data_IF_424280708486
#
_entry.id   IF_424280708486
#
_cell.length_a   1.000
_cell.length_b   1.000
_cell.length_c   1.000
_cell.angle_alpha   90.00
_cell.angle_beta   90.00
_cell.angle_gamma   90.00
#
_symmetry.space_group_name_H-M   'P 1'
#
loop_
_entity.id
_entity.type
_entity.pdbx_description
1 polymer ?
#
# COMPACT_ATOMS: atom_id res chain seq x y z
N UNK A 1 -1.03 14.75 -8.33
CA UNK A 1 -1.54 15.15 -7.06
C UNK A 1 -1.81 14.08 -6.41
N UNK A 2 -1.13 13.89 -4.98
CA UNK A 2 -1.30 13.32 -4.25
C UNK A 2 -2.73 13.20 -3.47
N UNK A 3 -3.47 12.15 -2.93
CA UNK A 3 -4.56 11.79 -2.33
C UNK A 3 -4.65 12.58 -1.00
N UNK A 4 -5.64 12.66 -0.51
CA UNK A 4 -5.70 13.08 0.95
C UNK A 4 -5.80 11.51 1.92
N UNK A 5 -4.73 11.82 3.18
CA UNK A 5 -5.13 10.84 3.99
C UNK A 5 -5.91 11.27 4.84
N UNK A 6 -7.06 9.70 5.00
CA UNK A 6 -8.05 9.77 6.19
C UNK A 6 -7.72 9.53 7.65
N UNK A 7 -7.29 8.49 7.90
CA UNK A 7 -6.42 7.75 8.78
C UNK A 7 -7.44 6.39 8.82
N UNK A 8 -8.48 5.69 7.83
CA UNK A 8 -8.99 4.69 7.55
C UNK A 8 -7.86 3.43 6.72
N UNK A 9 -8.21 2.80 7.50
CA UNK A 9 -7.72 1.38 6.37
C UNK A 9 -8.51 0.89 5.60
N UNK A 10 -7.58 0.81 4.42
CA UNK A 10 -8.01 0.19 3.12
C UNK A 10 -8.02 -0.81 3.00
N UNK A 11 -7.10 -1.86 3.74
CA UNK A 11 -7.19 -3.45 3.90
C UNK A 11 -7.19 -3.76 5.32
N UNK A 12 -8.02 -4.12 5.90
CA UNK A 12 -8.61 -4.48 7.60
C UNK A 12 -7.25 -5.04 8.02
N UNK A 13 -7.07 -4.70 9.03
CA UNK A 13 -5.83 -5.27 10.34
C UNK A 13 -4.38 -5.33 9.21
N UNK A 14 -4.10 -4.62 8.45
CA UNK A 14 -2.84 -4.33 7.66
C UNK A 14 -2.34 -2.27 7.62
N UNK A 15 -3.15 -1.91 8.42
CA UNK A 15 -2.82 -0.38 8.51
C UNK A 15 -3.31 0.74 7.45
N UNK A 16 -2.98 1.63 7.23
CA UNK A 16 -3.61 2.72 6.92
C UNK A 16 -2.92 3.19 5.74
N UNK A 17 -1.69 2.47 5.48
CA UNK A 17 -1.19 2.77 4.00
C UNK A 17 -0.20 4.21 4.45
N UNK A 18 -0.15 4.56 5.66
CA UNK A 18 0.61 6.01 6.22
C UNK A 18 2.13 6.32 5.08
N UNK A 19 2.86 5.13 5.81
CA UNK A 19 4.18 5.40 5.01
C UNK A 19 4.36 5.47 4.03
N UNK A 20 3.58 4.87 3.06
CA UNK A 20 3.62 4.72 0.87
C UNK A 20 3.16 6.28 0.75
N UNK A 21 2.27 6.49 1.53
CA UNK A 21 1.53 8.06 1.67
C UNK A 21 2.51 9.06 1.89
N UNK A 22 3.01 8.94 2.74
CA UNK A 22 4.15 10.05 3.47
C UNK A 22 5.23 10.60 2.01
N UNK A 23 5.88 9.05 2.44
CA UNK A 23 6.84 9.25 0.94
C UNK A 23 6.45 9.92 0.22
N UNK A 24 5.28 9.58 -0.78
CA UNK A 24 4.65 10.50 -1.40
C UNK A 24 4.44 11.83 -1.50
N UNK A 25 3.82 12.17 -0.06
CA UNK A 25 3.86 12.87 0.49
C UNK A 25 4.92 14.12 -0.11
N UNK A 26 6.50 14.01 0.49
CA UNK A 26 7.77 14.07 0.55
C UNK A 26 8.17 14.53 -0.91
N UNK A 27 8.45 13.83 -1.89
CA UNK A 27 8.62 13.72 -2.68
C UNK A 27 7.52 14.39 -3.66
N UNK A 28 6.27 14.56 -3.49
CA UNK A 28 5.65 16.25 -3.49
C UNK A 28 5.58 17.54 -3.66
N UNK A 29 6.35 17.62 -2.34
CA UNK A 29 6.97 18.54 -1.48
C UNK A 29 8.24 19.15 -2.25
N UNK A 30 9.35 18.10 -2.59
CA UNK A 30 10.85 17.97 -3.28
C UNK A 30 10.05 18.58 -4.83
N UNK A 31 9.66 17.84 -5.29
CA UNK A 31 9.04 18.75 -7.10
C UNK A 31 8.37 19.88 -6.78
N UNK A 32 7.81 20.10 -5.92
CA UNK A 32 7.44 21.69 -6.31
C UNK A 32 8.50 22.36 -5.49
N UNK A 33 8.97 22.91 -4.67
CA UNK A 33 10.99 22.84 -4.29
C UNK A 33 11.57 23.48 -5.42
N UNK A 34 11.85 22.25 -6.25
CA UNK A 34 12.51 22.06 -7.43
C UNK A 34 11.50 23.03 -8.96
N UNK A 35 10.11 22.72 -8.48
CA UNK A 35 9.50 23.78 -9.47
C UNK A 35 9.39 25.64 -9.22
N UNK A 36 9.80 25.72 -7.87
CA UNK A 36 9.68 27.12 -7.39
C UNK A 36 10.73 27.72 -7.06
N UNK A 37 12.21 26.53 -7.24
CA UNK A 37 13.73 26.96 -7.05
C UNK A 37 13.58 27.61 -5.67
N UNK A 38 12.88 27.32 -4.35
CA UNK A 38 12.77 27.48 -2.92
C UNK A 38 12.36 26.66 -2.67
N UNK A 39 13.06 26.34 -1.18
CA UNK A 39 13.35 25.30 -0.21
C UNK A 39 12.32 26.03 0.72
N UNK A 40 10.84 25.08 1.03
CA UNK A 40 9.81 25.88 2.10
C UNK A 40 10.64 25.50 3.50
N UNK A 41 10.41 26.47 4.22
CA UNK A 41 10.12 26.37 5.84
C UNK A 41 9.39 25.10 6.55
N UNK A 42 9.83 24.52 7.20
CA UNK A 42 9.53 23.60 7.90
C UNK A 42 7.83 23.77 8.38
N UNK A 43 7.61 25.23 8.85
CA UNK A 43 5.97 25.62 8.81
C UNK A 43 5.20 25.70 7.67
N UNK A 44 5.74 25.73 6.46
CA UNK A 44 4.96 25.88 5.09
C UNK A 44 4.92 24.52 5.16
N UNK A 45 5.61 23.50 5.18
CA UNK A 45 5.25 21.85 4.88
C UNK A 45 4.35 21.93 6.20
N UNK A 46 4.43 21.58 7.34
CA UNK A 46 3.56 21.50 8.25
C UNK A 46 2.32 21.93 7.46
N UNK A 47 1.89 22.97 7.15
CA UNK A 47 0.65 23.78 6.74
C UNK A 47 0.43 22.67 5.79
N UNK A 48 1.17 22.45 4.93
CA UNK A 48 0.58 21.99 3.59
C UNK A 48 0.41 20.34 4.22
N UNK A 49 0.86 20.20 4.68
CA UNK A 49 0.33 18.09 5.36
C UNK A 49 -0.68 18.49 6.22
N UNK A 50 -1.07 19.49 6.77
CA UNK A 50 -2.60 19.57 7.58
C UNK A 50 -3.51 20.02 6.19
N UNK A 51 -3.44 20.23 5.19
CA UNK A 51 -4.41 20.52 3.91
C UNK A 51 -4.61 18.89 3.38
N UNK A 52 -3.61 18.03 3.64
CA UNK A 52 -3.82 17.07 2.86
C UNK A 52 -4.37 16.13 3.57
N UNK A 53 -4.18 16.07 5.24
CA UNK A 53 -4.98 15.43 6.15
C UNK A 53 -6.70 15.53 6.24
N UNK A 54 -7.40 14.47 6.39
CA UNK A 54 -9.21 14.56 6.51
C UNK A 54 -9.22 14.02 7.72
N UNK A 55 -10.86 13.42 7.73
CA UNK A 55 -11.16 12.68 8.51
C UNK A 55 -10.54 12.71 10.10
N UNK A 56 -10.19 11.01 10.40
CA UNK A 56 -9.52 10.94 11.88
C UNK A 56 -8.30 11.11 11.83
N UNK A 57 -7.53 11.28 10.71
CA UNK A 57 -6.09 11.65 10.44
C UNK A 57 -6.10 13.41 10.95
N UNK A 58 -6.85 14.26 10.35
CA UNK A 58 -6.86 15.47 10.40
C UNK A 58 -7.44 15.67 11.83
N UNK A 59 -8.20 15.30 12.29
CA UNK A 59 -8.62 15.58 14.16
C UNK A 59 -7.71 14.88 14.88
N UNK A 60 -6.57 13.87 14.87
CA UNK A 60 -5.97 13.58 15.65
C UNK A 60 -4.62 14.45 15.50
N UNK A 61 -4.78 15.05 14.39
CA UNK A 61 -3.42 15.74 14.12
C UNK A 61 -3.93 17.75 14.46
N UNK A 62 -4.86 17.86 14.53
CA UNK A 62 -4.90 19.11 15.08
C UNK A 62 -5.20 18.78 16.76
N UNK A 63 -5.79 17.90 17.01
CA UNK A 63 -5.60 18.27 18.85
C UNK A 63 -4.14 17.55 19.04
N UNK A 64 -2.87 17.11 18.38
CA UNK A 64 -1.64 17.15 18.95
C UNK A 64 -0.45 18.37 18.47
N UNK A 65 -0.78 19.21 17.13
CA UNK A 65 0.06 19.71 16.64
C UNK A 65 0.61 20.70 17.36
N UNK A 66 0.21 21.31 18.62
CA UNK A 66 0.62 22.72 19.11
C UNK A 66 1.95 22.01 20.00
N UNK A 67 1.25 20.78 20.77
CA UNK A 67 2.56 19.78 21.34
C UNK A 67 3.40 19.56 21.12
N UNK A 68 3.29 18.71 19.61
CA UNK A 68 4.63 18.01 18.91
C UNK A 68 5.17 19.43 18.42
N UNK A 69 4.55 20.35 17.66
CA UNK A 69 5.81 21.65 17.50
C UNK A 69 6.14 22.68 18.03
N UNK A 70 5.96 22.37 19.72
CA UNK A 70 7.14 23.19 20.68
C UNK A 70 8.06 21.69 20.46
N UNK A 71 7.80 20.42 20.91
CA UNK A 71 8.93 19.45 20.99
C UNK A 71 10.33 19.36 19.99
N UNK A 72 9.42 19.73 18.37
CA UNK A 72 10.26 19.71 17.47
C UNK A 72 9.47 19.99 16.03
N UNK A 73 10.07 21.07 15.60
CA UNK A 73 9.56 21.95 14.57
C UNK A 73 9.91 21.49 12.98
N UNK A 74 10.19 19.86 12.93
CA UNK A 74 10.63 19.18 11.77
C UNK A 74 8.99 18.72 11.05
N UNK A 75 8.90 18.58 9.85
CA UNK A 75 8.07 17.58 9.01
C UNK A 75 8.11 16.12 8.98
N UNK A 76 9.53 15.70 8.96
CA UNK A 76 9.98 14.38 9.81
C UNK A 76 9.38 13.93 11.13
N UNK A 77 9.49 14.48 12.02
CA UNK A 77 8.68 14.40 13.40
C UNK A 77 7.12 14.46 13.13
N UNK A 78 6.65 15.38 12.75
CA UNK A 78 5.15 15.42 12.30
C UNK A 78 4.88 13.54 11.69
N UNK A 79 5.27 13.55 10.56
CA UNK A 79 5.03 12.38 10.16
C UNK A 79 5.44 11.01 10.58
N UNK A 80 6.34 10.88 11.43
CA UNK A 80 6.77 9.75 12.22
C UNK A 80 5.58 10.07 13.45
N UNK A 81 5.38 11.32 13.48
CA UNK A 81 3.92 10.83 15.10
C UNK A 81 2.96 10.56 14.24
N UNK A 82 2.57 10.91 13.10
CA UNK A 82 0.95 10.10 12.40
C UNK A 82 1.40 8.94 12.11
N UNK A 83 2.57 8.42 11.60
CA UNK A 83 3.01 6.82 11.49
C UNK A 83 2.82 6.11 12.84
N UNK A 84 2.98 6.71 14.14
CA UNK A 84 3.38 5.95 15.25
C UNK A 84 1.38 6.31 15.61
N UNK A 85 0.64 7.04 15.36
CA UNK A 85 -0.50 7.06 15.68
C UNK A 85 -1.28 5.84 15.23
N UNK A 86 -1.01 5.70 13.76
CA UNK A 86 -2.02 4.82 12.54
C UNK A 86 -1.07 3.56 12.15
N UNK A 87 0.00 3.31 12.49
CA UNK A 87 0.24 2.15 12.08
C UNK A 87 -0.30 0.72 12.96
N UNK A 88 -0.08 -0.16 12.20
CA UNK A 88 -0.50 -1.49 12.82
C UNK A 88 0.97 -2.37 12.96
N UNK A 89 0.73 -2.86 14.12
CA UNK A 89 2.00 -3.96 14.39
C UNK A 89 1.30 -5.61 13.76
N UNK A 90 1.84 -5.49 12.72
CA UNK A 90 1.65 -7.04 12.68
C UNK A 90 2.60 -7.93 13.27
N UNK A 91 2.81 -9.20 13.32
CA UNK A 91 3.49 -10.03 13.95
C UNK A 91 4.03 -10.96 12.77
N UNK A 92 4.57 -11.19 13.27
CA UNK A 92 6.03 -12.62 11.49
C UNK A 92 4.48 -13.80 11.52
N UNK A 93 4.25 -14.12 13.04
CA UNK A 93 3.23 -15.21 12.85
C UNK A 93 1.95 -15.05 12.15
N UNK A 94 0.91 -13.50 12.18
CA UNK A 94 -0.13 -12.98 11.90
C UNK A 94 0.24 -12.85 9.79
N UNK A 95 2.19 -12.15 9.95
CA UNK A 95 2.00 -12.23 7.79
C UNK A 95 2.19 -13.55 7.49
N UNK A 96 2.90 -14.45 7.75
CA UNK A 96 2.72 -15.81 7.22
C UNK A 96 1.56 -16.51 7.08
N UNK A 97 0.24 -16.17 8.33
CA UNK A 97 -0.70 -16.31 8.17
C UNK A 97 -1.73 -16.02 6.63
N UNK A 98 -1.51 -14.27 6.47
CA UNK A 98 -2.51 -13.94 5.95
C UNK A 98 -1.58 -13.58 4.18
N UNK A 99 -0.10 -14.19 4.25
CA UNK A 99 0.50 -14.29 2.82
C UNK A 99 -0.13 -16.00 2.23
N UNK A 100 -0.27 -16.80 3.31
CA UNK A 100 -0.54 -18.48 2.93
C UNK A 100 -2.46 -18.07 2.59
N UNK A 101 -3.01 -17.49 3.02
CA UNK A 101 -4.74 -17.27 2.40
C UNK A 101 -4.57 -17.10 0.78
N UNK A 102 -5.44 -18.20 0.74
CA UNK A 102 -6.02 -18.53 -0.72
C UNK A 102 -6.54 -16.66 -1.63
N UNK A 103 -6.78 -16.29 -2.46
CA UNK A 103 -7.21 -15.35 -3.00
C UNK A 103 -8.91 -15.19 -2.49
N UNK A 104 -9.38 -14.21 -1.81
CA UNK A 104 -10.65 -14.09 -1.88
C UNK A 104 -11.82 -14.15 -3.18
N UNK A 105 -12.69 -14.87 -3.42
CA UNK A 105 -13.02 -14.82 -4.42
C UNK A 105 -13.95 -13.39 -5.07
N UNK A 106 -13.97 -12.76 -4.17
CA UNK A 106 -14.53 -10.94 -4.46
C UNK A 106 -13.81 -10.06 -4.90
N UNK A 107 -12.50 -10.38 -4.51
CA UNK A 107 -11.33 -9.76 -5.47
C UNK A 107 -11.05 -10.19 -6.77
N UNK A 108 -10.60 -8.91 -7.31
CA UNK A 108 -10.16 -9.47 -9.02
C UNK A 108 -8.48 -9.66 -8.39
N UNK A 109 -7.78 -10.43 -9.47
CA UNK A 109 -6.18 -10.70 -9.34
C UNK A 109 -5.29 -9.40 -9.07
N UNK A 110 -6.09 -8.33 -9.64
CA UNK A 110 -5.12 -7.07 -9.40
C UNK A 110 -4.86 -6.42 -8.22
N UNK A 111 -6.33 -6.71 -7.70
CA UNK A 111 -6.84 -6.49 -6.24
C UNK A 111 -6.37 -7.12 -5.02
N UNK A 112 -6.00 -8.44 -5.26
CA UNK A 112 -4.74 -9.10 -4.55
C UNK A 112 -3.69 -9.11 -4.46
N UNK A 113 -3.36 -8.30 -5.38
CA UNK A 113 -1.91 -8.23 -5.42
C UNK A 113 -1.49 -6.94 -4.75
N UNK A 114 -2.64 -5.59 -4.97
CA UNK A 114 -2.44 -4.70 -4.31
C UNK A 114 -2.52 -5.02 -2.81
N UNK A 115 -3.16 -5.99 -2.55
CA UNK A 115 -3.51 -6.38 -0.60
C UNK A 115 -1.97 -6.69 -0.55
N UNK A 116 -1.34 -7.82 -1.41
CA UNK A 116 -0.20 -8.31 -0.74
C UNK A 116 0.87 -7.51 -0.96
N UNK A 117 0.75 -6.32 -1.57
CA UNK A 117 1.98 -5.49 -1.70
C UNK A 117 1.89 -4.49 -0.71
N UNK A 118 0.42 -4.29 0.11
CA UNK A 118 0.08 -3.58 1.49
C UNK A 118 0.60 -4.08 2.21
N UNK A 119 0.43 -5.29 2.40
CA UNK A 119 0.83 -6.45 3.63
C UNK A 119 2.00 -6.15 3.30
N UNK A 120 2.61 -6.69 2.55
CA UNK A 120 4.19 -6.73 2.03
C UNK A 120 4.97 -4.95 2.73
N UNK A 121 4.51 -4.03 2.55
CA UNK A 121 4.94 -2.61 2.99
C UNK A 121 4.24 -2.42 4.65
N UNK A 122 3.71 -2.82 5.19
CA UNK A 122 3.05 -3.01 6.54
C UNK A 122 3.49 -3.50 7.47
N UNK A 123 4.70 -4.88 7.01
CA UNK A 123 5.29 -5.91 8.15
C UNK A 123 6.63 -6.31 7.68
N UNK A 124 6.96 -5.16 6.13
CA UNK A 124 8.93 -5.18 5.76
C UNK A 124 9.14 -6.45 5.50
N UNK A 125 8.67 -6.98 4.83
CA UNK A 125 8.59 -8.62 4.18
C UNK A 125 9.20 -8.70 2.59
N UNK A 126 9.79 -9.61 2.19
CA UNK A 126 10.49 -9.20 0.80
C UNK A 126 9.58 -9.50 -0.53
N UNK A 127 9.86 -8.94 -1.50
CA UNK A 127 8.66 -8.70 -2.65
C UNK A 127 8.52 -10.37 -3.26
N UNK A 128 9.64 -11.22 -3.24
CA UNK A 128 9.46 -12.65 -3.44
C UNK A 128 8.46 -13.33 -2.78
N UNK A 129 8.17 -13.00 -1.10
CA UNK A 129 7.06 -13.64 -0.82
C UNK A 129 5.85 -13.13 -1.05
N UNK A 130 5.89 -11.87 -1.85
CA UNK A 130 4.45 -11.68 -2.78
C UNK A 130 4.07 -12.09 -3.81
N UNK A 131 5.41 -12.91 -4.73
CA UNK A 131 5.09 -14.06 -5.80
C UNK A 131 4.87 -15.19 -5.33
N UNK A 132 5.70 -15.33 -4.27
CA UNK A 132 5.50 -17.01 -4.17
C UNK A 132 3.88 -17.00 -3.15
N UNK A 133 3.48 -15.68 -2.84
CA UNK A 133 2.00 -16.30 -2.47
C UNK A 133 1.08 -16.39 -3.39
N UNK A 134 1.29 -15.50 -4.33
CA UNK A 134 0.76 -15.50 -5.64
C UNK A 134 0.43 -16.71 -5.99
N UNK A 135 1.41 -17.61 -6.66
CA UNK A 135 1.70 -18.33 -7.14
C UNK A 135 1.58 -20.25 -6.18
N UNK A 136 2.02 -20.02 -4.78
CA UNK A 136 1.87 -20.81 -4.27
C UNK A 136 0.03 -21.11 -3.86
N UNK A 137 -0.91 -20.01 -3.52
CA UNK A 137 -1.96 -20.01 -2.72
C UNK A 137 -2.94 -20.13 -4.06
N UNK A 138 -2.88 -19.66 -4.52
CA UNK A 138 -3.72 -20.12 -6.09
C UNK A 138 -5.07 -21.10 -6.23
N UNK A 139 -5.64 -21.38 -6.45
CA UNK A 139 -6.82 -22.40 -7.03
C UNK A 139 -6.25 -23.67 -7.62
N UNK A 140 -6.54 -24.47 -7.65
CA UNK A 140 -5.58 -25.53 -8.26
C UNK A 140 -5.78 -25.21 -9.50
N UNK A 141 -6.89 -24.93 -10.54
CA UNK A 141 -6.77 -24.92 -11.99
C UNK A 141 -6.01 -23.86 -11.77
N UNK A 142 -5.96 -22.64 -11.16
CA UNK A 142 -5.45 -21.34 -11.34
C UNK A 142 -3.67 -21.38 -11.49
N UNK A 143 -3.32 -22.38 -10.03
CA UNK A 143 -2.51 -22.88 -9.65
C UNK A 143 -1.34 -23.24 -10.89
N UNK A 144 -1.82 -24.22 -11.61
CA UNK A 144 -1.75 -24.84 -12.60
C UNK A 144 -1.09 -24.07 -14.03
N UNK A 145 -2.28 -23.31 -14.12
CA UNK A 145 -1.75 -22.24 -15.06
C UNK A 145 -0.65 -21.39 -14.93
N UNK A 146 -1.45 -20.83 -13.74
CA UNK A 146 0.72 -19.66 -12.97
C UNK A 146 1.64 -19.95 -13.17
N UNK A 147 1.70 -21.43 -12.79
CA UNK A 147 2.95 -22.35 -12.92
C UNK A 147 3.63 -22.77 -14.39
N UNK A 148 2.82 -22.23 -15.04
CA UNK A 148 3.18 -22.48 -16.82
C UNK A 148 4.02 -21.60 -16.96
N UNK A 149 3.91 -20.03 -16.31
CA UNK A 149 4.47 -18.83 -16.96
C UNK A 149 5.34 -18.51 -15.34
N UNK A 150 5.51 -19.03 -14.44
CA UNK A 150 6.57 -19.03 -13.40
C UNK A 150 7.75 -19.54 -13.84
N UNK A 151 8.81 -18.44 -13.17
CA UNK A 151 10.16 -18.51 -13.65
C UNK A 151 10.72 -18.38 -11.68
N UNK A 152 11.37 -19.07 -11.44
CA UNK A 152 12.14 -18.71 -10.03
C UNK A 152 13.69 -18.18 -10.35
N UNK A 153 13.86 -18.35 -11.30
CA UNK A 153 15.29 -17.36 -11.80
C UNK A 153 15.11 -16.03 -12.24
N UNK A 154 13.96 -15.73 -12.14
CA UNK A 154 14.01 -13.84 -11.96
C UNK A 154 14.48 -13.50 -10.80
N UNK A 155 14.69 -12.22 -10.78
CA UNK A 155 14.89 -11.27 -9.22
C UNK A 155 14.00 -10.45 -9.31
N UNK A 156 13.12 -9.70 -10.43
CA UNK A 156 12.74 -8.63 -10.59
C UNK A 156 10.89 -9.13 -10.41
N UNK A 157 11.15 -9.29 -8.65
CA UNK A 157 9.89 -10.52 -8.17
C UNK A 157 8.43 -10.00 -8.24
N UNK A 158 8.35 -8.46 -7.88
CA UNK A 158 6.84 -7.77 -7.75
C UNK A 158 6.58 -7.70 -9.22
N UNK A 159 7.55 -7.58 -10.64
CA UNK A 159 7.18 -7.05 -12.50
C UNK A 159 6.74 -8.54 -12.51
N UNK A 160 7.31 -9.35 -11.77
CA UNK A 160 6.81 -10.84 -12.49
C UNK A 160 5.62 -10.75 -11.84
N UNK A 161 5.26 -10.45 -10.09
CA UNK A 161 4.20 -10.80 -10.32
C UNK A 161 2.68 -10.47 -10.65
N UNK A 162 2.81 -9.06 -11.00
CA UNK A 162 2.30 -8.26 -12.08
C UNK A 162 1.87 -8.66 -13.33
N UNK A 163 2.99 -9.79 -13.77
CA UNK A 163 3.06 -10.38 -15.61
C UNK A 163 1.61 -11.76 -14.59
N UNK A 164 1.89 -11.98 -14.07
CA UNK A 164 1.29 -13.35 -13.57
C UNK A 164 -0.15 -13.20 -13.43
N UNK A 165 -0.23 -11.90 -12.36
CA UNK A 165 -1.66 -11.57 -12.08
C UNK A 165 -2.34 -11.26 -12.84
N UNK A 166 -1.73 -10.75 -13.71
CA UNK A 166 -2.46 -10.04 -15.45
C UNK A 166 -3.20 -10.88 -15.93
N UNK A 167 -2.21 -11.85 -16.70
CA UNK A 167 -2.57 -13.45 -17.23
C UNK A 167 -3.85 -14.34 -16.42
N UNK A 168 -3.81 -14.57 -14.95
CA UNK A 168 -4.29 -15.00 -14.60
C UNK A 168 -5.68 -14.14 -14.35
N UNK A 169 -5.66 -12.94 -14.43
CA UNK A 169 -7.08 -12.07 -14.52
C UNK A 169 -7.67 -12.04 -16.39
N UNK A 170 -7.13 -12.60 -16.71
CA UNK A 170 -7.28 -12.94 -18.34
C UNK A 170 -7.98 -14.16 -18.55
N UNK A 171 -7.36 -15.11 -17.84
CA UNK A 171 -8.28 -16.81 -17.48
C UNK A 171 -9.70 -16.55 -16.78
N UNK A 172 -9.74 -15.69 -15.79
CA UNK A 172 -10.88 -15.44 -14.41
C UNK A 172 -12.19 -14.86 -15.49
N UNK A 173 -11.25 -13.87 -16.66
CA UNK A 173 -12.57 -13.34 -17.77
C UNK A 173 -13.07 -13.85 -18.61
N UNK A 174 -12.21 -14.37 -19.28
CA UNK A 174 -12.45 -15.68 -20.48
C UNK A 174 -13.65 -16.60 -19.87
N UNK A 175 -13.28 -17.15 -18.47
CA UNK A 175 -13.86 -18.07 -18.08
C UNK A 175 -15.44 -18.01 -17.37
N UNK A 176 -15.68 -16.54 -17.77
CA UNK A 176 -17.09 -15.83 -17.32
C UNK A 176 -17.90 -15.59 -18.47
N UNK A 177 -19.35 -16.61 -17.84
CA UNK A 177 -20.57 -16.41 -18.91
C UNK A 177 -20.79 -15.51 -19.66
N UNK A 178 -20.97 -15.19 -20.63
CA UNK A 178 -21.68 -13.69 -21.27
C UNK A 178 -22.96 -13.81 -20.93
N UNK A 179 -23.49 -12.61 -19.95
CA UNK A 179 -24.28 -12.24 -19.20
C UNK A 179 -25.35 -11.57 -20.48
N UNK A 180 -25.99 -12.48 -21.31
CA UNK A 180 -26.84 -12.52 -22.30
C UNK A 180 -27.87 -11.81 -21.85
N UNK A 181 -27.97 -10.10 -22.09
CA UNK A 181 -29.18 -9.55 -21.45
C UNK A 181 -30.57 -9.90 -22.59
N UNK A 182 -31.52 -10.40 -21.41
CA UNK A 182 -32.86 -10.81 -22.66
C UNK A 182 -33.39 -9.76 -21.93
#
# INVERSE_FOLDING_TARGET
MIGKFNGVEQYKGLGTGFRQWALLFLEAIEMAELGCGYQWTERVKANKLQQHLEGKAFQYYQAHIEGWWMRNQSIAYLLEQLWLAFKVNISHHQAVHLYGEKKDSSRSWTEHLLYLTALMHSNGTSEKLVLESVVKYAAPHMKVAIMGRYDPGRSDYLHHAQELVAWAQEIEDDDRPIRNHA
#
